data_IF_683927571025
#
_entry.id   IF_683927571025
#
_cell.length_a   1.000
_cell.length_b   1.000
_cell.length_c   1.000
_cell.angle_alpha   90.00
_cell.angle_beta   90.00
_cell.angle_gamma   90.00
#
_symmetry.space_group_name_H-M   'P 1'
#
loop_
_entity.id
_entity.type
_entity.pdbx_description
1 polymer ?
#
# COMPACT_ATOMS: atom_id res chain seq x y z
N UNK A 1 -25.93 7.76 16.01
CA UNK A 1 -26.13 6.27 16.11
C UNK A 1 -25.16 5.35 15.79
N UNK A 2 -24.66 5.01 15.90
CA UNK A 2 -23.93 3.65 15.31
C UNK A 2 -24.44 2.71 15.05
N UNK A 3 -25.23 2.75 13.37
CA UNK A 3 -25.47 1.79 12.75
C UNK A 3 -24.49 0.53 13.03
N UNK A 4 -25.47 -0.65 13.22
CA UNK A 4 -24.73 -2.11 13.34
C UNK A 4 -24.54 -2.22 11.70
N UNK A 5 -23.39 -2.67 10.89
CA UNK A 5 -22.99 -2.97 9.60
C UNK A 5 -23.87 -4.64 9.34
N UNK A 6 -24.60 -4.41 8.77
CA UNK A 6 -25.72 -5.70 8.10
C UNK A 6 -25.80 -5.59 7.21
N UNK A 7 -25.68 -6.87 6.45
CA UNK A 7 -26.30 -7.42 5.39
C UNK A 7 -27.57 -6.79 4.70
N UNK A 8 -27.92 -5.97 3.76
CA UNK A 8 -29.22 -6.20 3.68
C UNK A 8 -30.32 -7.12 2.90
N UNK A 9 -29.54 -8.21 2.59
CA UNK A 9 -30.42 -9.46 1.98
C UNK A 9 -30.96 -10.44 2.99
N UNK A 10 -29.97 -10.48 3.90
CA UNK A 10 -30.23 -11.34 4.61
C UNK A 10 -30.04 -10.76 6.66
N UNK A 11 -29.57 -9.70 7.08
CA UNK A 11 -29.73 -9.30 8.09
C UNK A 11 -28.26 -9.77 8.55
N UNK A 12 -27.58 -10.65 8.59
CA UNK A 12 -26.14 -11.05 8.62
C UNK A 12 -25.49 -10.14 9.15
N UNK A 13 -24.22 -10.06 10.02
CA UNK A 13 -23.41 -9.07 10.37
C UNK A 13 -22.05 -9.38 10.19
N UNK A 14 -21.78 -10.50 10.06
CA UNK A 14 -20.24 -11.55 9.26
C UNK A 14 -20.13 -11.19 7.75
N UNK A 15 -18.82 -10.62 7.25
CA UNK A 15 -18.64 -10.98 6.20
C UNK A 15 -16.98 -11.12 5.84
N UNK A 16 -16.89 -11.67 4.61
CA UNK A 16 -15.19 -12.15 4.20
C UNK A 16 -15.21 -11.71 2.95
N UNK A 17 -13.67 -12.12 2.51
CA UNK A 17 -13.05 -11.48 1.68
C UNK A 17 -13.72 -12.81 0.42
N UNK A 18 -13.40 -12.82 -0.66
CA UNK A 18 -13.58 -14.35 -1.51
C UNK A 18 -13.19 -13.29 -2.98
N UNK A 19 -11.81 -14.33 -3.54
CA UNK A 19 -11.69 -14.03 -4.72
C UNK A 19 -12.40 -14.38 -5.63
N UNK A 20 -12.72 -13.13 -6.75
CA UNK A 20 -13.59 -13.47 -7.80
C UNK A 20 -13.00 -12.94 -8.76
N UNK A 21 -13.42 -13.30 -9.98
CA UNK A 21 -12.86 -13.23 -12.15
C UNK A 21 -13.87 -12.11 -11.81
N UNK A 22 -13.55 -10.84 -12.04
CA UNK A 22 -14.78 -10.01 -12.66
C UNK A 22 -14.20 -9.21 -13.92
N UNK A 23 -15.28 -9.82 -14.81
CA UNK A 23 -14.95 -9.56 -16.41
C UNK A 23 -14.35 -8.09 -16.65
N UNK A 24 -13.18 -8.46 -17.31
CA UNK A 24 -12.62 -6.61 -17.76
C UNK A 24 -11.30 -6.12 -16.84
N UNK A 25 -11.75 -7.35 -15.78
CA UNK A 25 -10.80 -6.69 -14.72
C UNK A 25 -9.12 -7.01 -14.96
N UNK A 26 -8.44 -6.10 -14.92
CA UNK A 26 -6.64 -6.40 -15.23
C UNK A 26 -6.05 -6.94 -14.20
N UNK A 27 -6.75 -7.06 -13.02
CA UNK A 27 -6.32 -7.43 -11.84
C UNK A 27 -6.81 -8.47 -11.11
N UNK A 28 -6.67 -9.29 -9.84
CA UNK A 28 -7.19 -10.34 -9.02
C UNK A 28 -8.26 -9.33 -8.67
N UNK A 29 -9.36 -9.45 -7.68
CA UNK A 29 -10.45 -8.58 -7.35
C UNK A 29 -10.75 -9.56 -6.01
N UNK A 30 -11.30 -8.93 -4.97
CA UNK A 30 -11.79 -9.58 -3.68
C UNK A 30 -13.23 -8.94 -3.88
N UNK A 31 -14.01 -9.86 -3.76
CA UNK A 31 -15.42 -9.33 -3.54
C UNK A 31 -15.91 -9.70 -1.62
N UNK A 32 -16.43 -8.01 -1.19
CA UNK A 32 -16.95 -8.85 0.06
C UNK A 32 -17.84 -9.02 0.60
N UNK A 33 -18.40 -10.26 0.73
CA UNK A 33 -19.96 -10.83 0.69
C UNK A 33 -20.26 -10.98 2.16
N UNK A 34 -21.49 -11.57 2.39
CA UNK A 34 -21.99 -11.39 3.80
C UNK A 34 -21.30 -13.28 3.81
N UNK A 35 -21.25 -14.04 4.76
CA UNK A 35 -20.94 -15.06 5.56
C UNK A 35 -21.93 -15.83 5.11
N UNK A 36 -22.92 -15.25 5.68
CA UNK A 36 -24.77 -16.11 5.65
C UNK A 36 -25.34 -16.57 4.88
N UNK A 37 -25.28 -15.47 3.53
CA UNK A 37 -26.06 -15.23 2.42
C UNK A 37 -25.40 -15.56 0.74
N UNK A 38 -24.01 -15.45 1.68
CA UNK A 38 -22.83 -15.13 0.11
C UNK A 38 -23.35 -14.09 -0.80
N UNK A 39 -24.19 -12.97 -0.37
CA UNK A 39 -24.42 -11.71 -0.97
C UNK A 39 -23.31 -10.69 -1.11
N UNK A 40 -22.72 -10.67 -2.30
CA UNK A 40 -21.78 -9.68 -2.63
C UNK A 40 -22.31 -8.22 -2.41
N UNK A 41 -21.39 -7.44 -1.56
CA UNK A 41 -21.52 -6.38 -0.70
C UNK A 41 -20.59 -4.67 -1.42
N UNK A 42 -19.38 -5.47 -2.01
CA UNK A 42 -18.97 -4.84 -2.70
C UNK A 42 -17.92 -5.38 -3.29
N UNK A 43 -16.89 -4.79 -4.28
CA UNK A 43 -15.65 -5.06 -4.48
C UNK A 43 -14.61 -4.43 -4.26
N UNK A 44 -13.13 -5.15 -4.18
CA UNK A 44 -11.92 -4.12 -3.59
C UNK A 44 -10.67 -5.10 -4.33
N UNK A 45 -9.95 -4.39 -4.64
CA UNK A 45 -8.18 -4.79 -4.92
C UNK A 45 -7.34 -6.01 -3.82
N UNK A 46 -7.26 -7.11 -4.99
CA UNK A 46 -6.19 -8.22 -4.04
C UNK A 46 -5.72 -7.61 -2.93
N UNK A 47 -5.00 -6.51 -3.45
CA UNK A 47 -3.75 -5.83 -3.21
C UNK A 47 -3.99 -4.90 -2.30
N UNK A 48 -3.89 -4.70 -1.16
CA UNK A 48 -3.74 -2.97 -0.47
C UNK A 48 -2.43 -1.97 -1.22
N UNK A 49 -3.29 -1.36 -2.33
CA UNK A 49 -2.19 -0.70 -2.90
C UNK A 49 -2.04 0.41 -2.15
N UNK A 50 -2.54 0.95 -1.10
CA UNK A 50 -2.51 1.70 -0.27
C UNK A 50 -1.23 1.96 0.59
N UNK A 51 -1.63 0.40 0.91
CA UNK A 51 0.03 0.13 2.21
C UNK A 51 1.46 -0.29 1.04
N UNK A 52 1.10 -0.17 0.06
CA UNK A 52 2.31 -0.79 -1.53
C UNK A 52 3.14 0.87 -1.66
N UNK A 53 2.17 1.86 -1.59
CA UNK A 53 2.02 3.18 -1.98
C UNK A 53 2.95 3.67 -1.05
N UNK A 54 2.76 3.51 0.01
CA UNK A 54 2.85 4.38 1.56
C UNK A 54 4.66 3.33 1.49
N UNK A 55 4.57 2.40 1.11
CA UNK A 55 6.14 1.68 1.34
C UNK A 55 7.07 2.28 0.64
N UNK A 56 6.37 2.56 -1.14
CA UNK A 56 7.41 2.94 -1.99
C UNK A 56 7.48 4.45 -1.52
N UNK A 57 6.81 5.34 -0.89
CA UNK A 57 7.18 6.66 -0.43
C UNK A 57 8.45 6.94 0.34
N UNK A 58 7.98 5.96 1.58
CA UNK A 58 8.76 5.64 2.44
C UNK A 58 10.22 5.51 1.98
N UNK A 59 10.52 4.16 0.78
CA UNK A 59 11.58 3.69 0.24
C UNK A 59 11.93 4.99 -0.32
N UNK A 60 11.59 6.14 -1.23
CA UNK A 60 12.07 6.76 -2.07
C UNK A 60 12.62 7.82 -1.32
N UNK A 61 11.96 8.08 0.16
CA UNK A 61 12.28 9.19 1.24
C UNK A 61 14.14 8.50 1.83
N UNK A 62 13.90 7.46 2.35
CA UNK A 62 15.20 6.51 2.42
C UNK A 62 16.43 6.79 1.51
N UNK A 63 15.94 6.89 0.39
CA UNK A 63 17.13 6.84 -0.93
C UNK A 63 17.48 8.44 -1.06
N UNK A 64 16.36 9.38 -1.06
CA UNK A 64 17.02 10.77 -1.18
C UNK A 64 17.89 11.18 0.29
N UNK A 65 17.85 10.62 1.37
CA UNK A 65 18.32 10.65 2.23
C UNK A 65 19.93 10.01 2.18
N UNK A 66 20.18 8.97 2.07
CA UNK A 66 21.28 8.32 1.31
C UNK A 66 22.00 9.00 0.47
N UNK A 67 21.10 9.63 -0.49
CA UNK A 67 22.17 10.57 -1.97
C UNK A 67 22.00 11.53 -1.09
N UNK A 68 22.03 12.12 0.07
CA UNK A 68 22.61 13.34 0.74
C UNK A 68 23.66 13.19 1.16
N UNK A 69 23.60 11.78 2.38
CA UNK A 69 24.94 11.79 3.12
C UNK A 69 26.27 10.95 2.13
N UNK A 70 25.88 10.62 1.39
CA UNK A 70 26.78 10.43 -0.07
C UNK A 70 27.64 11.55 -0.66
N UNK A 71 26.67 12.62 -0.90
CA UNK A 71 27.30 13.67 -1.29
C UNK A 71 27.91 14.61 -0.51
N UNK A 72 27.61 14.73 0.67
CA UNK A 72 28.36 15.38 2.11
C UNK A 72 29.23 14.78 2.10
N UNK A 73 29.57 13.50 2.12
CA UNK A 73 30.62 12.62 2.33
C UNK A 73 31.96 12.62 0.70
N UNK A 74 31.55 13.08 -0.08
CA UNK A 74 32.18 13.40 -1.05
C UNK A 74 32.76 14.48 -1.13
N UNK A 75 31.85 15.78 -0.85
CA UNK A 75 32.51 17.03 -0.70
C UNK A 75 33.75 17.06 0.42
N UNK A 76 33.02 16.06 1.73
CA UNK A 76 34.08 16.45 2.52
C UNK A 76 35.99 15.87 2.29
N UNK A 77 35.54 14.60 1.43
CA UNK A 77 37.10 13.93 0.92
C UNK A 77 37.54 14.53 -0.28
N UNK A 78 36.41 15.63 -1.14
CA UNK A 78 37.33 16.47 -1.94
C UNK A 78 38.24 17.71 -1.16
N UNK A 79 37.22 18.11 -0.33
CA UNK A 79 37.71 19.67 0.60
C UNK A 79 39.36 18.67 1.52
N UNK A 80 39.47 17.47 2.04
CA UNK A 80 40.30 16.72 2.40
C UNK A 80 41.38 16.53 1.32
N UNK A 81 41.20 16.03 0.43
CA UNK A 81 42.13 15.69 -0.66
C UNK A 81 42.79 16.86 -1.78
N UNK A 82 42.14 17.89 -1.28
CA UNK A 82 42.55 19.73 -1.76
C UNK A 82 43.74 20.17 -0.97
N UNK A 83 43.17 20.05 0.53
CA UNK A 83 44.27 20.70 1.74
C UNK A 83 45.37 19.31 1.50
N UNK A 84 45.81 18.31 1.45
CA UNK A 84 47.17 17.72 1.39
C UNK A 84 47.55 18.00 0.21
N UNK A 85 47.14 18.65 -1.21
CA UNK A 85 47.73 19.30 -2.16
C UNK A 85 48.46 20.31 -1.75
N UNK A 86 48.33 21.24 -0.73
CA UNK A 86 48.91 22.18 -0.48
C UNK A 86 50.53 22.00 0.44
#
# INVERSE_FOLDING_TARGET
MFGSTKCGKCEGAAFKLQEVNVNGAAYRMYAIQCTSCQTPIGVTEYFDNGSLLKKQEKAIADLGQKISHIENAVNQIAYALQSLRR
#
